data_IF_371222016844
#
_entry.id   IF_371222016844
#
_cell.length_a   1.000
_cell.length_b   1.000
_cell.length_c   1.000
_cell.angle_alpha   90.00
_cell.angle_beta   90.00
_cell.angle_gamma   90.00
#
_symmetry.space_group_name_H-M   'P 1'
#
loop_
_entity.id
_entity.type
_entity.pdbx_description
1 polymer ?
#
# COMPACT_ATOMS: atom_id res chain seq x y z
N UNK A 1 -12.02 -13.60 39.47
CA UNK A 1 -11.50 -12.67 38.31
C UNK A 1 -10.72 -13.06 37.23
N UNK A 2 -11.60 -13.28 36.06
CA UNK A 2 -10.81 -13.93 34.85
C UNK A 2 -10.70 -13.15 33.61
N UNK A 3 -9.16 -12.36 33.47
CA UNK A 3 -8.79 -11.97 32.26
C UNK A 3 -8.77 -12.62 31.04
N UNK A 4 -9.99 -12.06 30.09
CA UNK A 4 -10.46 -11.98 29.10
C UNK A 4 -9.20 -11.79 27.90
N UNK A 5 -7.99 -12.66 27.77
CA UNK A 5 -7.06 -12.41 27.31
C UNK A 5 -7.42 -12.76 25.79
N UNK A 6 -7.65 -11.58 24.95
CA UNK A 6 -7.73 -11.49 23.86
C UNK A 6 -6.56 -11.76 23.28
N UNK A 7 -6.41 -12.68 22.09
CA UNK A 7 -4.97 -12.75 21.62
C UNK A 7 -5.13 -12.09 20.32
N UNK A 8 -4.76 -11.10 19.42
CA UNK A 8 -5.00 -11.09 18.32
C UNK A 8 -2.99 -11.10 17.42
N UNK A 9 -3.65 -12.09 16.22
CA UNK A 9 -2.19 -12.44 15.38
C UNK A 9 -2.33 -11.57 14.07
N UNK A 10 -1.14 -11.18 13.33
CA UNK A 10 -1.04 -10.52 12.25
C UNK A 10 -1.45 -10.89 11.04
N UNK A 11 -2.43 -11.23 10.39
CA UNK A 11 -2.59 -11.81 9.11
C UNK A 11 -1.64 -11.31 7.91
N UNK A 12 -0.71 -10.45 7.83
CA UNK A 12 -0.02 -10.19 7.06
C UNK A 12 1.19 -11.42 6.86
N UNK A 13 1.35 -11.31 8.66
CA UNK A 13 2.67 -12.22 8.68
C UNK A 13 2.51 -13.44 9.25
N UNK A 14 1.16 -13.93 9.48
CA UNK A 14 0.46 -15.18 9.58
C UNK A 14 -1.12 -15.62 9.20
N UNK A 15 -0.93 -16.40 8.09
CA UNK A 15 -2.20 -17.12 7.31
C UNK A 15 -2.66 -18.43 8.33
N UNK A 16 -4.08 -18.25 8.74
CA UNK A 16 -4.38 -19.21 9.90
C UNK A 16 -4.84 -20.46 8.72
N UNK A 17 -4.00 -21.07 9.32
CA UNK A 17 -4.04 -22.79 8.82
C UNK A 17 -5.12 -23.36 9.09
N UNK A 18 -5.90 -24.09 10.48
CA UNK A 18 -6.96 -24.69 11.08
C UNK A 18 -7.19 -23.75 11.95
N UNK A 19 -8.56 -24.00 12.32
CA UNK A 19 -9.62 -23.58 13.17
C UNK A 19 -10.02 -23.97 13.78
N UNK A 20 -9.89 -24.92 15.04
CA UNK A 20 -11.14 -25.89 16.23
C UNK A 20 -11.12 -25.12 16.95
N UNK A 21 -12.58 -25.77 17.28
CA UNK A 21 -13.07 -25.59 18.14
C UNK A 21 -13.53 -26.32 19.03
N UNK A 22 -13.12 -26.32 20.41
CA UNK A 22 -13.31 -27.43 21.41
C UNK A 22 -14.58 -26.75 22.24
N UNK A 23 -15.27 -28.19 22.99
CA UNK A 23 -16.09 -27.93 24.31
C UNK A 23 -14.82 -28.64 25.69
N UNK A 24 -14.70 -28.00 26.47
CA UNK A 24 -14.29 -28.95 27.55
C UNK A 24 -14.53 -28.13 28.94
N UNK A 25 -15.36 -28.25 29.64
CA UNK A 25 -16.02 -28.42 30.76
C UNK A 25 -17.31 -27.78 30.39
N UNK A 26 -18.28 -27.69 29.72
CA UNK A 26 -19.14 -26.76 28.82
C UNK A 26 -18.70 -25.48 28.31
N UNK A 27 -17.37 -25.04 28.11
CA UNK A 27 -16.95 -23.97 27.97
C UNK A 27 -16.27 -23.75 26.76
N UNK A 28 -16.26 -22.91 25.49
CA UNK A 28 -16.32 -23.32 24.61
C UNK A 28 -14.41 -22.19 24.49
N UNK A 29 -13.73 -23.17 24.14
CA UNK A 29 -11.81 -23.19 23.73
C UNK A 29 -12.11 -23.44 21.83
N UNK A 30 -11.38 -22.13 21.06
CA UNK A 30 -10.69 -21.91 19.93
C UNK A 30 -9.16 -22.35 19.81
N UNK A 31 -8.36 -22.88 19.59
CA UNK A 31 -7.77 -23.32 18.48
C UNK A 31 -7.29 -22.89 17.15
N UNK A 32 -6.29 -21.88 16.91
CA UNK A 32 -6.12 -21.44 15.95
C UNK A 32 -4.48 -21.68 15.42
N UNK A 33 -4.13 -22.63 14.43
CA UNK A 33 -3.06 -22.98 14.32
C UNK A 33 -2.34 -22.00 12.60
N UNK A 34 -1.61 -21.41 12.94
CA UNK A 34 -0.86 -20.39 11.72
C UNK A 34 -0.01 -20.69 11.44
N UNK A 35 0.73 -20.19 9.83
CA UNK A 35 1.77 -20.41 9.24
C UNK A 35 2.09 -18.96 8.74
N UNK A 36 3.50 -18.71 8.45
CA UNK A 36 4.44 -17.73 8.25
C UNK A 36 3.16 -17.47 6.61
N UNK A 37 2.35 -16.39 6.52
CA UNK A 37 1.94 -15.39 5.10
C UNK A 37 3.11 -15.57 3.84
N UNK A 38 2.73 -16.68 2.72
CA UNK A 38 3.33 -16.55 1.47
C UNK A 38 2.40 -15.78 0.83
N UNK A 39 3.15 -14.33 0.31
CA UNK A 39 2.39 -13.55 -0.24
C UNK A 39 2.78 -13.69 -1.96
N UNK A 40 2.25 -14.71 -2.36
CA UNK A 40 2.38 -15.40 -4.21
C UNK A 40 0.95 -14.70 -4.91
N UNK A 41 1.69 -14.34 -6.23
CA UNK A 41 1.44 -13.54 -7.24
C UNK A 41 1.50 -14.78 -8.01
N UNK A 42 0.76 -15.43 -8.89
CA UNK A 42 0.77 -15.97 -9.86
C UNK A 42 0.13 -16.01 -11.15
N UNK A 43 0.99 -16.13 -12.48
CA UNK A 43 0.53 -15.90 -13.69
C UNK A 43 0.46 -17.21 -14.17
N UNK A 44 -0.47 -17.36 -15.60
CA UNK A 44 -0.98 -18.47 -16.51
C UNK A 44 0.23 -18.07 -17.50
N UNK A 45 1.21 -19.44 -17.56
CA UNK A 45 1.81 -19.73 -18.81
C UNK A 45 1.96 -20.82 -18.76
N UNK A 46 1.00 -21.02 -20.31
CA UNK A 46 0.38 -22.53 -21.00
C UNK A 46 -0.57 -23.12 -20.13
N UNK A 47 -0.55 -24.35 -20.22
CA UNK A 47 -1.14 -24.93 -19.27
C UNK A 47 -0.61 -24.85 -17.42
N UNK A 48 0.30 -24.06 -17.13
CA UNK A 48 0.73 -24.12 -15.46
C UNK A 48 0.43 -22.48 -15.38
N UNK A 49 0.83 -22.70 -14.01
CA UNK A 49 0.42 -21.65 -13.14
C UNK A 49 2.19 -21.21 -12.14
N UNK A 50 2.66 -20.33 -12.61
CA UNK A 50 4.13 -19.70 -12.16
C UNK A 50 4.11 -18.43 -11.45
N UNK A 51 5.62 -18.40 -10.44
CA UNK A 51 5.37 -17.41 -9.44
C UNK A 51 5.66 -16.27 -10.54
N UNK A 52 4.81 -15.07 -10.21
CA UNK A 52 5.19 -13.28 -10.75
C UNK A 52 5.81 -12.83 -9.39
N UNK A 53 6.86 -12.27 -9.68
CA UNK A 53 7.31 -11.28 -8.75
C UNK A 53 6.53 -10.00 -8.50
N UNK A 54 6.57 -9.65 -7.33
CA UNK A 54 5.41 -8.37 -6.88
C UNK A 54 5.31 -7.13 -7.82
N UNK A 55 6.69 -6.62 -8.05
CA UNK A 55 7.01 -5.92 -8.99
C UNK A 55 6.82 -5.89 -10.29
N UNK A 56 6.34 -7.68 -11.08
CA UNK A 56 6.20 -7.58 -11.98
C UNK A 56 4.43 -7.03 -12.18
N UNK A 57 3.89 -7.95 -11.33
CA UNK A 57 2.43 -8.01 -10.94
C UNK A 57 1.91 -6.55 -11.02
N UNK A 58 2.66 -5.50 -10.37
CA UNK A 58 1.98 -4.07 -10.41
C UNK A 58 2.62 -3.31 -11.82
N UNK A 59 3.56 -3.95 -12.59
CA UNK A 59 3.61 -3.52 -13.76
C UNK A 59 2.92 -3.72 -15.42
N UNK A 60 3.10 -5.21 -14.84
CA UNK A 60 2.01 -6.19 -15.90
C UNK A 60 0.88 -5.98 -16.00
N UNK A 61 0.13 -5.61 -14.72
CA UNK A 61 -0.97 -6.34 -14.46
C UNK A 61 -1.89 -5.31 -13.82
N UNK A 62 -1.14 -4.86 -12.35
CA UNK A 62 -2.00 -3.11 -12.14
C UNK A 62 -2.11 -2.08 -13.12
N UNK A 63 -0.51 -1.39 -13.51
CA UNK A 63 -0.90 -0.67 -14.08
C UNK A 63 -0.87 -0.87 -15.77
N UNK A 64 -1.14 -2.40 -16.14
CA UNK A 64 -1.18 -2.39 -17.49
C UNK A 64 -1.94 -1.70 -18.22
N UNK A 65 -1.56 -0.76 -19.19
CA UNK A 65 -2.01 0.76 -20.28
C UNK A 65 -1.84 1.72 -19.36
N UNK A 66 -1.41 1.79 -17.96
CA UNK A 66 -1.39 3.26 -17.91
C UNK A 66 0.18 4.16 -18.36
N UNK A 67 -0.25 5.07 -18.55
CA UNK A 67 1.12 5.88 -19.08
C UNK A 67 1.97 6.69 -17.60
N UNK A 68 3.23 6.19 -18.00
CA UNK A 68 3.95 6.25 -16.58
C UNK A 68 4.30 7.79 -16.82
N UNK A 69 4.38 8.66 -15.72
CA UNK A 69 4.24 9.96 -15.26
C UNK A 69 5.37 10.37 -14.37
N UNK A 70 6.63 11.05 -14.10
CA UNK A 70 7.39 11.85 -13.44
C UNK A 70 6.35 13.12 -13.01
N UNK A 71 6.16 13.21 -11.79
CA UNK A 71 5.75 14.49 -10.43
C UNK A 71 6.87 15.19 -10.63
N UNK A 72 6.58 16.18 -10.47
CA UNK A 72 7.42 17.20 -9.82
C UNK A 72 6.47 18.27 -8.77
N UNK A 73 6.75 17.80 -7.84
CA UNK A 73 5.91 18.16 -6.19
C UNK A 73 6.52 19.91 -5.92
N UNK A 74 7.76 20.62 -6.27
CA UNK A 74 7.66 22.00 -6.67
C UNK A 74 6.28 23.05 -7.61
N UNK A 75 6.36 22.01 -8.30
CA UNK A 75 5.46 22.70 -9.61
C UNK A 75 3.46 22.11 -9.01
N UNK A 76 3.65 20.60 -8.28
CA UNK A 76 2.34 20.40 -8.07
C UNK A 76 1.61 20.99 -6.78
N UNK A 77 2.86 21.66 -5.75
CA UNK A 77 2.39 21.81 -4.76
C UNK A 77 2.83 23.81 -4.54
N UNK A 78 3.02 24.31 -5.75
CA UNK A 78 2.67 25.49 -5.97
C UNK A 78 1.76 26.38 -4.70
N UNK A 79 1.68 27.89 -5.00
CA UNK A 79 0.84 28.59 -4.60
C UNK A 79 -0.77 27.96 -4.33
N UNK A 80 -1.19 27.22 -5.30
CA UNK A 80 -2.64 26.17 -4.61
C UNK A 80 -2.34 25.48 -3.31
N UNK A 81 -1.55 24.94 -2.60
CA UNK A 81 -1.73 25.03 -1.82
C UNK A 81 -1.20 24.96 -0.84
N UNK A 82 -1.62 26.18 -0.08
CA UNK A 82 -1.63 26.66 1.18
C UNK A 82 -2.81 26.72 2.23
N UNK A 83 -2.17 27.25 3.35
CA UNK A 83 -2.89 26.65 4.48
C UNK A 83 -4.44 27.39 4.23
N UNK A 84 -4.18 28.84 3.72
CA UNK A 84 -5.50 29.51 3.44
C UNK A 84 -6.23 29.11 2.43
N UNK A 85 -5.66 28.92 1.19
CA UNK A 85 -6.00 27.85 0.09
C UNK A 85 -6.82 27.08 0.04
N UNK A 86 -6.01 25.76 0.58
CA UNK A 86 -6.32 24.14 0.60
C UNK A 86 -6.80 24.00 1.96
N UNK A 87 -6.66 24.23 3.60
CA UNK A 87 -7.16 24.61 4.29
C UNK A 87 -6.47 23.26 4.91
N UNK A 88 -5.92 23.63 6.42
CA UNK A 88 -4.64 22.68 7.53
C UNK A 88 -5.80 21.18 7.47
N UNK A 89 -5.01 20.29 7.55
CA UNK A 89 -5.40 18.57 7.83
C UNK A 89 -5.94 17.86 6.66
N UNK A 90 -6.31 19.12 5.26
CA UNK A 90 -6.89 18.16 4.16
C UNK A 90 -6.00 17.36 3.28
N UNK A 91 -6.72 16.56 2.71
CA UNK A 91 -5.85 15.58 1.54
C UNK A 91 -6.07 15.67 0.27
N UNK A 92 -5.13 15.84 -0.28
CA UNK A 92 -5.09 15.45 -2.33
C UNK A 92 -4.43 14.11 -2.36
N UNK A 93 -5.03 13.17 -3.09
CA UNK A 93 -4.53 12.51 -3.55
C UNK A 93 -4.60 13.04 -5.14
N UNK A 94 -2.98 12.64 -5.41
CA UNK A 94 -2.90 13.00 -7.03
C UNK A 94 -4.14 12.03 -7.90
N UNK A 95 -4.51 12.30 -8.12
CA UNK A 95 -5.54 11.63 -9.35
C UNK A 95 -5.50 12.06 -10.64
N UNK A 96 -4.87 11.05 -11.59
CA UNK A 96 -4.65 10.94 -12.65
C UNK A 96 -5.20 9.73 -13.39
N UNK A 97 -6.24 9.35 -14.17
CA UNK A 97 -6.67 8.24 -14.81
C UNK A 97 -5.96 7.84 -15.69
N UNK A 98 -5.77 6.36 -15.56
CA UNK A 98 -5.16 6.02 -16.79
C UNK A 98 -3.35 6.85 -16.82
N UNK A 99 -3.14 7.05 -15.29
CA UNK A 99 -1.26 7.61 -15.19
C UNK A 99 -0.77 6.90 -14.19
N UNK A 100 0.32 5.86 -14.29
CA UNK A 100 1.24 5.77 -12.87
C UNK A 100 2.29 6.94 -12.73
N UNK A 101 2.66 6.78 -11.49
CA UNK A 101 3.82 7.52 -10.71
C UNK A 101 4.83 7.04 -11.06
N UNK A 102 5.91 7.13 -11.59
CA UNK A 102 6.89 6.06 -12.13
C UNK A 102 7.96 7.37 -11.02
N UNK A 103 8.04 8.61 -11.52
CA UNK A 103 9.25 9.48 -10.67
C UNK A 103 8.83 10.26 -9.92
N UNK A 104 9.33 10.48 -8.74
CA UNK A 104 9.31 11.86 -8.00
C UNK A 104 10.27 12.73 -8.09
N UNK A 105 10.24 13.77 -8.34
CA UNK A 105 11.26 15.25 -8.08
C UNK A 105 10.57 16.20 -7.41
N UNK A 106 11.81 17.09 -6.56
CA UNK A 106 11.26 18.33 -5.76
C UNK A 106 12.14 19.36 -6.77
N UNK A 107 11.72 20.11 -7.66
CA UNK A 107 12.39 20.74 -8.89
C UNK A 107 13.70 19.57 -9.52
N UNK A 108 14.96 20.10 -8.82
CA UNK A 108 15.57 19.31 -9.45
C UNK A 108 16.56 18.31 -8.72
N UNK A 109 15.84 18.13 -7.25
CA UNK A 109 16.12 17.05 -6.34
C UNK A 109 15.29 16.23 -6.51
N UNK A 110 15.83 14.98 -7.26
CA UNK A 110 15.42 13.08 -7.23
C UNK A 110 14.66 13.23 -6.09
N UNK A 111 13.60 12.61 -5.95
CA UNK A 111 13.20 11.82 -4.63
C UNK A 111 12.93 10.21 -5.13
N UNK A 112 12.25 9.91 -5.79
CA UNK A 112 12.19 8.96 -6.25
C UNK A 112 12.24 8.59 -7.32
N UNK A 113 13.58 7.33 -8.08
CA UNK A 113 13.78 7.62 -9.38
C UNK A 113 13.36 6.43 -10.44
N UNK A 114 12.31 5.76 -9.28
CA UNK A 114 11.37 4.42 -9.86
C UNK A 114 11.62 2.91 -10.49
N UNK A 115 13.49 3.33 -10.56
CA UNK A 115 13.95 1.75 -10.64
C UNK A 115 13.68 0.45 -9.81
N UNK A 116 13.37 1.12 -8.43
CA UNK A 116 13.55 -0.38 -7.49
C UNK A 116 12.29 -0.26 -6.87
N UNK A 117 11.85 0.55 -7.06
CA UNK A 117 10.43 0.99 -6.96
C UNK A 117 9.05 1.31 -7.14
N UNK A 118 7.94 0.84 -7.19
CA UNK A 118 6.54 0.50 -7.32
C UNK A 118 6.02 1.81 -6.49
N UNK A 119 5.57 2.85 -6.54
CA UNK A 119 4.79 4.12 -6.72
C UNK A 119 3.45 3.99 -6.50
N UNK A 120 2.34 3.39 -5.04
CA UNK A 120 1.37 3.18 -5.64
C UNK A 120 0.33 4.04 -5.94
N UNK A 121 0.52 5.17 -4.82
CA UNK A 121 -0.66 6.20 -4.52
C UNK A 121 0.55 7.50 -3.79
N UNK A 122 -0.23 8.78 -4.30
CA UNK A 122 1.12 9.78 -4.52
C UNK A 122 -0.21 11.01 -3.34
N UNK A 123 -0.18 11.41 -2.11
CA UNK A 123 -1.07 12.22 -1.37
C UNK A 123 -0.14 13.57 -0.83
N UNK A 124 -0.55 14.48 -1.52
CA UNK A 124 -0.30 15.89 -1.49
C UNK A 124 -1.21 16.56 0.13
N UNK A 125 -0.39 16.95 0.93
CA UNK A 125 -1.04 17.80 1.97
C UNK A 125 -0.01 19.01 3.03
N UNK A 126 -1.35 19.64 3.38
CA UNK A 126 -0.76 20.88 4.17
C UNK A 126 -0.92 20.58 5.82
N UNK A 127 -0.06 20.58 6.42
CA UNK A 127 -0.27 19.95 7.59
C UNK A 127 1.08 21.61 9.01
N UNK A 128 -0.13 22.62 9.17
CA UNK A 128 0.51 23.46 9.55
C UNK A 128 0.98 24.60 8.66
N UNK A 129 2.52 24.72 8.53
CA UNK A 129 3.59 25.80 7.36
C UNK A 129 3.81 24.66 6.58
N UNK A 130 3.71 23.59 7.03
CA UNK A 130 4.73 22.72 6.44
C UNK A 130 3.68 22.23 4.97
N UNK A 131 4.13 21.79 3.71
CA UNK A 131 3.83 20.88 2.86
C UNK A 131 4.54 19.80 2.74
N UNK A 132 3.82 18.70 2.85
CA UNK A 132 3.92 17.21 2.92
C UNK A 132 3.77 16.51 1.71
N UNK A 133 4.55 15.52 1.16
CA UNK A 133 4.39 14.17 0.11
C UNK A 133 4.64 13.30 0.83
N UNK A 134 3.36 12.25 0.91
CA UNK A 134 3.94 11.00 1.23
C UNK A 134 3.42 9.80 -0.24
N UNK A 135 4.58 9.67 -0.39
CA UNK A 135 4.50 8.47 -1.22
C UNK A 135 3.63 6.94 -0.52
N UNK A 136 3.45 6.26 -1.15
CA UNK A 136 2.80 4.75 -0.95
C UNK A 136 3.17 3.74 -2.17
#
# INVERSE_FOLDING_TARGET
EGDSVIKTFDLKEQTPKTVVRHIKDNKPYVVIAVESALHLVLKKDGDKWVELEVAEFYQEVLFKGFEAVSVDLAAAVSDKFTETTFGSGKKHTFKAPGKRVLKVVDGKTELIDGDNEVVLDLELFVSGDNKVARVV
#
